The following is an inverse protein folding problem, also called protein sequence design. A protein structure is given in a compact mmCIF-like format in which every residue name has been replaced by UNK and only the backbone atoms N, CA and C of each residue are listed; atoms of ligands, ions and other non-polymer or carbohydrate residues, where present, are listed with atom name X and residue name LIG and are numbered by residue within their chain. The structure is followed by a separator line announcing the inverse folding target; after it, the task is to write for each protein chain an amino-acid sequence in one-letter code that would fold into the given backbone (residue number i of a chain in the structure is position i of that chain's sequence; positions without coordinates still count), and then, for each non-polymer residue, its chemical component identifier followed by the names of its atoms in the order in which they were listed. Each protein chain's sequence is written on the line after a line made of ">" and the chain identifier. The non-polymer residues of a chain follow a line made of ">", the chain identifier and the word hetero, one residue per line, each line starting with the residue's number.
data_IF_661974290603
#
_entry.id   IF_661974290603
#
_cell.length_a   1.000
_cell.length_b   1.000
_cell.length_c   1.000
_cell.angle_alpha   90.00
_cell.angle_beta   90.00
_cell.angle_gamma   90.00
#
_symmetry.space_group_name_H-M   'P 1'
#
loop_
_entity.id
_entity.type
_entity.pdbx_description
1 polymer ?
#
# COMPACT_ATOMS: atom_id res chain seq x y z
N UNK A 1 16.59 -18.70 -9.36
CA UNK A 1 15.72 -18.04 -8.32
C UNK A 1 16.14 -16.81 -7.76
N UNK A 2 15.30 -15.65 -7.62
CA UNK A 2 16.01 -14.30 -6.96
C UNK A 2 15.52 -14.72 -5.54
N UNK A 3 16.44 -14.48 -4.38
CA UNK A 3 16.27 -14.82 -2.72
C UNK A 3 14.79 -13.45 -2.39
N UNK A 4 13.86 -14.10 -2.17
CA UNK A 4 12.73 -13.55 -1.95
C UNK A 4 12.96 -12.79 -0.49
N UNK A 5 13.56 -13.27 0.18
CA UNK A 5 14.42 -12.62 1.69
C UNK A 5 15.58 -12.81 1.57
N UNK A 6 16.02 -11.81 2.34
CA UNK A 6 17.54 -11.72 2.58
C UNK A 6 17.88 -12.94 3.57
N UNK A 7 19.08 -13.87 3.28
CA UNK A 7 19.28 -14.87 4.06
C UNK A 7 20.10 -14.07 5.15
N UNK A 8 19.55 -14.19 6.62
CA UNK A 8 20.42 -13.71 8.04
C UNK A 8 21.30 -15.03 8.62
N UNK A 9 22.43 -14.88 9.17
CA UNK A 9 23.12 -15.71 10.47
C UNK A 9 21.91 -16.06 11.51
N UNK A 10 20.87 -15.71 12.10
CA UNK A 10 19.91 -15.73 12.81
C UNK A 10 19.03 -16.21 12.34
N UNK A 11 19.00 -16.86 10.99
CA UNK A 11 17.53 -17.38 10.77
C UNK A 11 17.97 -18.88 10.99
N UNK A 12 18.87 -19.05 11.37
CA UNK A 12 19.00 -20.84 12.10
C UNK A 12 19.36 -20.85 12.87
N UNK A 13 19.50 -19.54 14.39
CA UNK A 13 19.81 -19.70 15.63
C UNK A 13 18.81 -19.69 16.06
N UNK A 14 19.10 -20.35 17.35
CA UNK A 14 18.05 -20.80 18.49
C UNK A 14 17.34 -19.78 19.20
N UNK A 15 16.27 -19.31 19.27
CA UNK A 15 15.11 -18.37 19.97
C UNK A 15 15.68 -18.39 21.80
N UNK A 16 16.20 -17.42 22.47
CA UNK A 16 16.29 -17.22 23.78
C UNK A 16 17.52 -17.87 23.90
N UNK A 17 18.81 -17.84 22.60
CA UNK A 17 20.32 -18.39 23.25
C UNK A 17 21.08 -17.59 22.82
N UNK A 18 22.16 -17.78 23.15
CA UNK A 18 23.50 -17.09 22.87
C UNK A 18 23.78 -16.82 21.44
N UNK A 19 24.15 -16.06 21.22
CA UNK A 19 24.39 -16.10 19.25
C UNK A 19 25.81 -15.90 18.87
N UNK A 20 27.05 -15.74 20.25
CA UNK A 20 28.32 -15.63 19.71
C UNK A 20 28.77 -16.77 20.61
N UNK A 21 29.93 -17.25 20.44
CA UNK A 21 30.82 -18.43 21.13
C UNK A 21 30.87 -17.68 23.00
N UNK A 22 31.01 -18.16 24.13
CA UNK A 22 31.20 -17.32 25.37
C UNK A 22 32.69 -16.95 25.63
N UNK A 23 33.29 -17.76 24.87
CA UNK A 23 34.68 -16.80 25.49
C UNK A 23 35.22 -15.74 24.41
N UNK A 24 34.38 -15.43 23.21
CA UNK A 24 34.06 -13.78 22.58
C UNK A 24 32.91 -13.33 23.41
N UNK A 25 32.55 -13.28 25.25
CA UNK A 25 31.39 -12.57 25.54
C UNK A 25 32.27 -11.25 26.67
N UNK A 26 32.12 -10.54 26.80
CA UNK A 26 32.75 -9.60 27.51
C UNK A 26 32.45 -10.41 29.58
N UNK A 27 33.79 -10.22 29.78
CA UNK A 27 33.01 -11.13 31.16
C UNK A 27 33.77 -9.97 32.57
N UNK A 28 33.13 -9.69 33.74
CA UNK A 28 33.16 -8.72 34.48
C UNK A 28 32.50 -9.27 35.95
N UNK A 29 33.22 -8.76 37.08
CA UNK A 29 32.44 -8.63 38.11
C UNK A 29 31.54 -8.00 38.78
N UNK A 30 30.22 -8.86 38.70
CA UNK A 30 29.17 -7.71 39.64
C UNK A 30 28.70 -8.25 40.89
N UNK A 31 27.82 -7.43 41.76
CA UNK A 31 28.00 -7.53 43.36
C UNK A 31 26.10 -8.38 43.07
N UNK A 32 26.16 -9.47 43.16
CA UNK A 32 24.89 -10.50 43.26
C UNK A 32 25.01 -10.93 45.14
N UNK A 33 23.97 -10.50 45.38
CA UNK A 33 23.39 -10.99 46.98
C UNK A 33 24.34 -10.39 47.72
N UNK A 34 25.00 -9.61 47.98
CA UNK A 34 26.37 -9.38 48.73
C UNK A 34 27.82 -9.95 48.22
N UNK A 35 27.45 -10.98 47.80
CA UNK A 35 28.62 -11.09 46.80
C UNK A 35 29.57 -10.94 45.45
N UNK A 36 30.61 -10.68 45.37
CA UNK A 36 31.47 -10.21 44.35
C UNK A 36 31.57 -11.84 43.32
N UNK A 37 30.76 -11.86 42.36
CA UNK A 37 30.77 -12.99 41.13
C UNK A 37 30.93 -12.57 39.98
N UNK A 38 31.84 -13.68 39.52
CA UNK A 38 32.08 -13.28 37.82
C UNK A 38 30.88 -13.43 37.02
N UNK A 39 30.62 -12.46 36.35
CA UNK A 39 29.66 -12.43 35.04
C UNK A 39 30.41 -12.44 34.23
N UNK A 40 29.55 -13.25 32.88
CA UNK A 40 29.56 -12.90 31.56
C UNK A 40 28.44 -12.63 30.94
N UNK A 41 28.63 -11.63 30.06
CA UNK A 41 27.51 -10.97 29.25
C UNK A 41 27.09 -11.42 27.65
N UNK A 42 26.62 -12.45 27.88
CA UNK A 42 26.12 -13.14 26.75
C UNK A 42 24.81 -12.50 25.65
N UNK A 43 25.23 -12.30 24.17
CA UNK A 43 24.05 -11.60 23.64
C UNK A 43 22.68 -13.27 23.00
N UNK A 44 21.86 -12.47 23.68
CA UNK A 44 20.41 -13.22 23.41
C UNK A 44 19.87 -13.41 22.29
N UNK A 45 19.73 -13.62 21.07
CA UNK A 45 18.35 -13.84 20.17
C UNK A 45 17.42 -13.97 20.80
N UNK A 46 16.51 -12.51 21.34
CA UNK A 46 14.77 -12.48 21.41
C UNK A 46 13.84 -12.53 20.36
N UNK A 47 12.57 -12.67 20.77
CA UNK A 47 11.45 -12.03 19.15
C UNK A 47 11.42 -10.78 19.25
N UNK A 48 12.06 -9.38 20.21
CA UNK A 48 12.24 -8.46 19.73
C UNK A 48 13.18 -8.45 18.14
N UNK A 49 14.28 -9.05 18.81
CA UNK A 49 15.37 -9.05 18.09
C UNK A 49 15.19 -9.80 16.57
N UNK A 50 14.32 -10.56 16.49
CA UNK A 50 13.41 -11.22 15.34
C UNK A 50 12.82 -10.47 14.28
N UNK A 51 11.64 -9.75 15.32
CA UNK A 51 10.83 -8.74 14.91
C UNK A 51 11.52 -7.27 14.23
N UNK A 52 12.46 -6.79 14.72
CA UNK A 52 13.62 -5.57 13.98
C UNK A 52 14.24 -6.16 13.04
N UNK A 53 14.41 -7.63 12.90
CA UNK A 53 15.29 -7.59 11.48
C UNK A 53 14.14 -7.59 10.38
N UNK A 54 12.87 -8.22 10.80
CA UNK A 54 11.50 -8.34 9.49
C UNK A 54 11.42 -7.38 9.15
N UNK A 55 10.76 -6.47 10.41
CA UNK A 55 10.31 -4.95 10.20
C UNK A 55 11.11 -4.17 9.20
N UNK A 56 12.71 -4.40 9.39
CA UNK A 56 13.72 -3.31 8.80
C UNK A 56 13.63 -3.98 7.12
N UNK A 57 13.33 -5.04 7.43
CA UNK A 57 13.69 -5.60 5.77
C UNK A 57 12.11 -5.40 4.84
N UNK A 58 11.28 -5.49 5.39
CA UNK A 58 9.90 -4.53 4.91
C UNK A 58 10.08 -3.48 4.81
N UNK A 59 10.72 -2.37 5.90
CA UNK A 59 10.80 -0.92 5.58
C UNK A 59 11.90 -0.88 4.71
N UNK A 60 13.00 -1.51 4.23
CA UNK A 60 13.84 -1.50 3.60
C UNK A 60 13.32 -1.24 1.94
N UNK A 61 12.49 -1.95 1.76
CA UNK A 61 11.13 -2.35 0.27
C UNK A 61 10.87 -0.49 0.10
N UNK A 62 10.11 -0.10 1.19
CA UNK A 62 9.47 1.18 0.94
C UNK A 62 10.11 2.29 1.24
N UNK A 63 11.52 2.25 1.91
CA UNK A 63 12.61 3.62 2.30
C UNK A 63 13.98 2.74 2.55
N UNK A 64 14.67 2.53 1.61
CA UNK A 64 15.74 1.66 1.10
C UNK A 64 17.05 2.54 2.00
N UNK A 65 16.69 3.53 2.51
CA UNK A 65 17.65 4.90 3.22
C UNK A 65 16.94 5.13 3.99
N UNK A 66 16.64 4.48 4.92
CA UNK A 66 15.53 4.76 6.28
C UNK A 66 14.65 5.77 5.92
N UNK A 67 14.42 6.51 4.61
CA UNK A 67 13.34 7.45 4.42
C UNK A 67 12.38 7.20 3.76
N UNK A 68 10.75 7.14 3.40
CA UNK A 68 10.11 6.40 2.78
C UNK A 68 10.40 6.96 0.87
N UNK A 69 10.40 6.51 -0.08
CA UNK A 69 10.30 6.64 -1.21
C UNK A 69 9.43 7.67 -1.49
N UNK A 70 9.75 8.78 -2.11
CA UNK A 70 9.24 10.03 -1.82
C UNK A 70 7.58 9.81 -2.92
N UNK A 71 8.27 9.25 -4.08
CA UNK A 71 7.20 9.13 -5.15
C UNK A 71 5.91 8.22 -4.44
N UNK A 72 4.56 8.43 -4.57
CA UNK A 72 4.03 7.46 -3.73
C UNK A 72 3.97 6.25 -5.13
N UNK A 73 3.46 6.75 -6.46
CA UNK A 73 3.61 5.29 -7.78
C UNK A 73 4.87 4.34 -7.46
N UNK A 74 6.25 4.88 -7.30
CA UNK A 74 7.25 3.94 -7.20
C UNK A 74 7.18 3.06 -5.85
N UNK A 75 6.82 3.49 -4.51
CA UNK A 75 6.77 3.36 -3.51
C UNK A 75 5.49 2.43 -3.57
N UNK A 76 4.62 2.43 -4.23
CA UNK A 76 3.25 1.38 -4.51
C UNK A 76 4.11 0.34 -5.67
N UNK A 77 4.55 0.20 -6.11
CA UNK A 77 5.37 -0.52 -7.23
C UNK A 77 5.84 -1.97 -6.27
N UNK A 78 7.16 -1.08 -5.56
CA UNK A 78 7.88 -2.06 -4.88
C UNK A 78 7.13 -2.78 -3.86
N UNK A 79 6.08 -2.73 -3.11
CA UNK A 79 4.91 -2.99 -2.03
C UNK A 79 4.60 -4.43 -3.03
N UNK A 80 3.76 -3.81 -4.61
CA UNK A 80 3.53 -4.74 -5.36
C UNK A 80 4.10 -5.89 -5.76
N UNK A 81 5.46 -5.37 -5.94
CA UNK A 81 6.44 -6.42 -6.70
C UNK A 81 6.90 -7.97 -5.34
N UNK A 82 6.98 -6.80 -4.54
CA UNK A 82 7.45 -7.45 -2.77
C UNK A 82 6.14 -8.59 -2.19
N UNK A 83 4.78 -8.04 -2.50
CA UNK A 83 3.77 -9.17 -2.56
C UNK A 83 3.84 -10.41 -3.16
N UNK A 84 4.25 -9.73 -5.01
CA UNK A 84 4.23 -11.02 -5.97
C UNK A 84 5.43 -12.05 -5.66
N UNK A 85 6.89 -11.40 -5.08
CA UNK A 85 7.56 -12.37 -4.69
C UNK A 85 7.28 -13.11 -3.31
N UNK A 86 6.52 -12.79 -2.57
CA UNK A 86 6.22 -13.28 -1.61
C UNK A 86 5.54 -14.34 -2.17
N UNK A 87 4.46 -14.65 -3.09
CA UNK A 87 3.30 -15.48 -3.79
C UNK A 87 4.43 -16.61 -4.56
N UNK A 88 5.19 -15.75 -5.21
CA UNK A 88 6.19 -16.88 -6.03
C UNK A 88 7.13 -17.95 -5.20
N UNK A 89 7.28 -16.94 -4.36
CA UNK A 89 8.15 -18.23 -2.58
C UNK A 89 7.34 -19.22 -2.33
N UNK A 90 6.34 -19.00 -1.78
CA UNK A 90 5.39 -19.82 -1.49
C UNK A 90 3.93 -19.63 -1.68
N UNK A 91 3.01 -20.52 -2.41
CA UNK A 91 2.05 -20.44 -3.39
C UNK A 91 1.23 -20.60 -2.66
N UNK A 92 1.30 -20.78 -0.81
CA UNK A 92 -0.13 -21.01 -0.14
C UNK A 92 -0.12 -19.63 0.55
N UNK A 93 0.84 -18.57 0.29
CA UNK A 93 0.75 -17.07 0.68
C UNK A 93 -0.31 -16.67 -0.53
N UNK A 94 -1.57 -17.22 -1.14
CA UNK A 94 -2.56 -16.52 -1.84
C UNK A 94 -3.09 -15.05 -1.25
N UNK A 95 -2.97 -15.06 -0.15
CA UNK A 95 -3.44 -13.78 0.16
C UNK A 95 -2.56 -12.73 -0.20
N UNK A 96 -0.95 -13.10 -0.05
CA UNK A 96 0.41 -12.22 -0.80
C UNK A 96 -0.53 -11.92 -2.40
N UNK A 97 -0.59 -13.46 -3.29
CA UNK A 97 -1.09 -13.40 -4.52
C UNK A 97 -2.02 -12.18 -4.72
N UNK A 98 -2.94 -11.94 -3.95
CA UNK A 98 -4.27 -11.42 -4.05
C UNK A 98 -3.98 -9.96 -4.13
N UNK A 99 -2.85 -10.14 -3.17
CA UNK A 99 -2.48 -8.46 -2.46
C UNK A 99 -1.72 -8.00 -3.50
N UNK A 100 -1.02 -8.42 -4.31
CA UNK A 100 0.03 -8.23 -5.40
C UNK A 100 -0.78 -7.17 -6.47
N UNK A 101 -2.36 -7.80 -6.77
CA UNK A 101 -3.12 -7.29 -7.65
C UNK A 101 -4.00 -6.11 -6.73
N UNK A 102 -4.47 -6.42 -5.29
CA UNK A 102 -5.18 -5.36 -4.84
C UNK A 102 -4.35 -3.97 -4.73
N UNK A 103 -2.99 -3.87 -4.36
CA UNK A 103 -2.30 -2.84 -4.21
C UNK A 103 -1.71 -2.65 -5.28
N UNK A 104 -1.62 -3.05 -6.47
CA UNK A 104 -1.55 -2.77 -7.98
C UNK A 104 -2.42 -1.72 -8.54
N UNK A 105 -3.81 -2.10 -8.21
CA UNK A 105 -5.39 -1.22 -8.34
C UNK A 105 -4.71 -0.05 -7.73
N UNK A 106 -4.51 -0.15 -6.50
CA UNK A 106 -4.40 1.04 -5.36
C UNK A 106 -3.37 1.95 -6.54
N UNK A 107 -2.23 1.11 -7.21
CA UNK A 107 -1.07 2.02 -7.98
C UNK A 107 -1.88 2.65 -9.22
N UNK A 108 -2.76 1.94 -9.49
CA UNK A 108 -3.49 2.20 -11.13
C UNK A 108 -4.52 4.05 -10.88
N UNK A 109 -5.10 4.02 -9.63
CA UNK A 109 -6.15 5.15 -8.75
C UNK A 109 -4.55 5.81 -8.44
N UNK A 110 -3.70 5.43 -7.99
CA UNK A 110 -3.01 6.49 -8.01
C UNK A 110 -2.42 7.47 -8.90
N UNK A 111 -2.25 6.40 -10.08
CA UNK A 111 -1.48 7.06 -11.64
C UNK A 111 -2.74 7.75 -12.09
N UNK A 112 -4.30 7.80 -12.08
CA UNK A 112 -5.25 8.28 -12.17
C UNK A 112 -5.28 9.74 -11.34
N UNK A 113 -5.07 9.63 -9.78
CA UNK A 113 -5.05 10.83 -9.53
C UNK A 113 -4.28 11.89 -9.80
N UNK A 114 -3.04 11.28 -10.07
CA UNK A 114 -1.78 11.93 -10.30
C UNK A 114 -2.30 12.74 -11.96
N UNK A 115 -2.10 11.93 -12.77
CA UNK A 115 -2.74 12.67 -14.00
C UNK A 115 -3.97 13.22 -13.75
N UNK A 116 -4.69 13.38 -13.07
CA UNK A 116 -6.02 14.45 -12.63
C UNK A 116 -5.53 15.68 -12.47
N UNK A 117 -4.76 15.90 -11.16
CA UNK A 117 -3.69 16.94 -10.37
C UNK A 117 -3.38 17.61 -11.72
N UNK A 118 -2.28 16.87 -12.70
CA UNK A 118 -1.41 17.16 -13.67
C UNK A 118 -2.05 18.08 -14.77
N UNK A 119 -3.25 17.42 -15.06
CA UNK A 119 -4.73 18.01 -16.60
C UNK A 119 -5.14 19.45 -15.82
N UNK A 120 -5.53 19.64 -14.76
CA UNK A 120 -5.63 20.65 -14.09
C UNK A 120 -4.73 21.26 -13.56
N UNK A 121 -3.55 21.64 -13.53
CA UNK A 121 -2.42 22.45 -13.65
C UNK A 121 -2.50 22.77 -15.24
N UNK A 122 -2.04 21.52 -15.91
CA UNK A 122 -1.38 22.43 -17.15
C UNK A 122 -3.11 23.61 -17.94
N UNK A 123 -4.16 23.31 -17.50
CA UNK A 123 -5.11 23.69 -18.04
C UNK A 123 -5.31 25.49 -17.13
N UNK A 124 -4.46 25.51 -15.65
CA UNK A 124 -4.74 26.28 -14.99
C UNK A 124 -3.55 27.42 -15.92
N UNK A 125 -2.82 26.74 -15.92
CA UNK A 125 -1.41 27.26 -16.30
C UNK A 125 -1.75 28.22 -17.57
N UNK A 126 -2.27 27.40 -18.79
CA UNK A 126 -2.57 27.91 -20.05
C UNK A 126 -3.76 29.02 -19.91
N UNK A 127 -4.82 28.91 -19.04
CA UNK A 127 -5.27 30.40 -18.63
C UNK A 127 -4.50 31.20 -18.17
N UNK A 128 -3.71 31.41 -17.29
CA UNK A 128 -2.83 32.58 -16.78
C UNK A 128 -2.27 32.97 -18.10
N UNK A 129 -1.21 32.02 -18.34
CA UNK A 129 -0.94 32.62 -19.45
C UNK A 129 -1.81 33.57 -20.22
N UNK A 130 -2.59 33.13 -21.34
CA UNK A 130 -3.74 33.68 -21.92
C UNK A 130 -4.20 35.30 -21.49
N UNK A 131 -4.16 34.97 -20.08
CA UNK A 131 -5.01 36.41 -19.03
C UNK A 131 -3.86 37.40 -19.10
N UNK A 132 -2.30 36.83 -19.13
CA UNK A 132 -1.36 37.71 -18.88
C UNK A 132 -0.86 38.19 -20.49
N UNK A 133 -0.87 37.76 -21.24
CA UNK A 133 -0.98 38.07 -22.57
C UNK A 133 -2.07 38.83 -23.03
N UNK A 134 -3.38 39.06 -22.59
CA UNK A 134 -4.35 40.05 -23.32
C UNK A 134 -3.85 41.23 -22.03
N UNK A 135 -3.72 40.83 -20.85
CA UNK A 135 -3.39 42.31 -19.91
C UNK A 135 -2.29 43.46 -20.19
N UNK A 136 -1.19 42.58 -21.04
CA UNK A 136 0.00 42.96 -20.79
C UNK A 136 -0.69 44.18 -22.42
N UNK A 137 -0.64 43.21 -23.02
CA UNK A 137 -0.84 44.02 -24.50
C UNK A 137 -2.49 44.04 -25.22
N UNK A 138 -3.17 44.10 -24.36
CA UNK A 138 -5.02 44.35 -24.55
C UNK A 138 -5.44 43.37 -25.88
N UNK A 139 -6.87 43.21 -26.24
CA UNK A 139 -7.24 42.30 -26.85
C UNK A 139 -7.23 42.75 -28.06
N UNK A 140 -6.66 43.88 -29.33
CA UNK A 140 -6.78 44.10 -30.35
C UNK A 140 -5.24 44.48 -30.80
N UNK A 141 -3.96 43.82 -30.36
CA UNK A 141 -2.55 44.16 -30.63
C UNK A 141 -2.38 43.61 -32.00
N UNK A 142 -2.12 44.36 -33.07
CA UNK A 142 -1.78 42.92 -33.77
C UNK A 142 -0.86 42.25 -34.38
N UNK A 143 0.22 43.14 -33.93
CA UNK A 143 1.58 42.48 -34.12
C UNK A 143 1.54 41.31 -32.57
N UNK A 144 0.97 41.52 -32.01
CA UNK A 144 0.81 39.95 -30.67
C UNK A 144 -0.78 39.09 -31.05
N UNK A 145 -1.19 39.65 -31.83
CA UNK A 145 -2.51 38.77 -31.99
C UNK A 145 -2.34 36.88 -32.65
N UNK A 146 -1.11 36.71 -33.41
CA UNK A 146 -0.73 35.52 -33.68
C UNK A 146 -0.22 34.63 -32.24
N UNK A 147 0.70 35.53 -31.16
CA UNK A 147 0.95 34.41 -29.85
C UNK A 147 -0.44 34.47 -29.27
N UNK A 148 -1.23 35.45 -28.96
CA UNK A 148 -2.79 35.22 -28.24
C UNK A 148 -3.39 34.13 -29.11
N UNK A 149 -3.74 33.52 -30.25
CA UNK A 149 -4.41 32.70 -30.86
C UNK A 149 -3.85 31.75 -30.63
N UNK A 150 -1.90 31.66 -29.87
CA UNK A 150 -1.66 30.48 -29.67
C UNK A 150 -2.01 30.02 -28.30
N UNK A 151 -1.95 30.71 -27.74
CA UNK A 151 -1.89 30.96 -25.89
C UNK A 151 -3.78 30.20 -25.91
N UNK A 152 -4.62 30.67 -27.11
CA UNK A 152 -5.94 30.62 -26.66
C UNK A 152 -5.99 28.82 -26.95
N UNK A 153 -5.20 28.31 -28.03
CA UNK A 153 -5.21 27.64 -28.58
C UNK A 153 -4.37 25.64 -27.45
N UNK A 154 -3.65 26.73 -27.04
CA UNK A 154 -3.27 26.03 -25.79
C UNK A 154 -4.36 25.82 -24.81
N UNK A 155 -5.05 26.61 -24.43
CA UNK A 155 -6.02 26.73 -23.15
C UNK A 155 -7.07 26.07 -24.07
N UNK A 156 -7.49 25.88 -25.22
CA UNK A 156 -8.64 25.11 -25.43
C UNK A 156 -7.91 23.43 -25.96
N UNK A 157 -6.36 23.04 -25.42
CA UNK A 157 -6.68 22.37 -25.88
C UNK A 157 -6.33 21.39 -24.15
N UNK A 158 -5.87 22.25 -23.66
CA UNK A 158 -5.92 21.77 -22.00
C UNK A 158 -7.14 21.60 -21.45
N UNK A 159 -8.20 22.38 -22.07
CA UNK A 159 -9.38 22.78 -21.31
C UNK A 159 -9.87 21.19 -22.00
N UNK A 160 -9.84 21.01 -23.30
CA UNK A 160 -10.11 19.71 -23.54
C UNK A 160 -10.05 18.07 -23.09
N UNK A 161 -8.74 18.38 -22.25
CA UNK A 161 -8.07 17.48 -21.22
C UNK A 161 -8.44 16.88 -20.10
N UNK A 162 -8.89 18.34 -19.60
CA UNK A 162 -9.19 18.27 -18.08
C UNK A 162 -10.86 18.10 -18.30
N UNK A 163 -11.64 17.00 -18.00
CA UNK A 163 -12.59 17.11 -17.53
C UNK A 163 -13.61 17.30 -16.54
N UNK A 164 -12.75 17.78 -15.54
CA UNK A 164 -13.07 18.94 -14.57
C UNK A 164 -12.89 20.81 -14.45
N UNK A 165 -12.55 21.34 -16.19
CA UNK A 165 -12.57 22.23 -16.38
C UNK A 165 -13.73 23.31 -15.87
N UNK A 166 -15.37 22.69 -16.13
CA UNK A 166 -16.00 23.25 -16.04
C UNK A 166 -16.65 23.24 -14.28
N UNK A 167 -16.13 22.78 -13.47
CA UNK A 167 -16.60 22.29 -11.90
C UNK A 167 -15.77 22.70 -11.28
N UNK A 168 -13.95 22.80 -11.40
CA UNK A 168 -13.33 23.00 -10.69
C UNK A 168 -13.05 24.81 -10.36
N UNK A 169 -12.92 25.06 -9.49
CA UNK A 169 -13.18 26.34 -8.66
C UNK A 169 -11.70 26.82 -7.89
N UNK A 170 -10.96 27.98 -7.79
CA UNK A 170 -9.48 28.02 -7.12
C UNK A 170 -10.56 29.14 -6.38
N UNK A 171 -10.34 29.34 -4.53
CA UNK A 171 -10.56 30.14 -3.66
C UNK A 171 -9.30 31.00 -3.78
N UNK A 172 -9.86 32.47 -3.57
CA UNK A 172 -9.17 33.18 -3.78
C UNK A 172 -7.37 32.96 -2.62
N UNK A 173 -6.76 32.97 -2.58
CA UNK A 173 -5.36 33.17 -1.87
C UNK A 173 -5.12 31.44 -1.19
N UNK A 174 -5.42 30.92 -2.00
CA UNK A 174 -5.42 29.41 -2.14
C UNK A 174 -4.20 29.03 -3.48
N UNK A 175 -3.43 28.17 -3.34
CA UNK A 175 -2.37 27.48 -4.13
C UNK A 175 -3.14 26.60 -5.23
N UNK A 176 -3.86 25.90 -4.55
CA UNK A 176 -4.19 24.68 -5.40
C UNK A 176 -5.71 24.80 -5.88
N UNK A 177 -6.82 24.46 -6.80
CA UNK A 177 -8.12 24.49 -6.71
C UNK A 177 -9.12 23.54 -6.03
N UNK A 178 -9.99 23.76 -5.66
CA UNK A 178 -10.71 22.40 -4.38
C UNK A 178 -10.68 21.27 -5.05
N UNK A 179 -10.39 21.14 -6.75
CA UNK A 179 -10.33 19.39 -7.34
C UNK A 179 -9.06 18.92 -7.12
N UNK A 180 -8.20 19.98 -7.34
CA UNK A 180 -6.59 19.63 -7.24
C UNK A 180 -6.43 18.53 -5.55
N UNK A 181 -7.19 19.94 -4.56
CA UNK A 181 -6.80 19.41 -3.08
C UNK A 181 -7.74 18.12 -2.89
N UNK A 182 -8.81 17.73 -3.77
CA UNK A 182 -9.60 16.54 -3.29
C UNK A 182 -8.65 15.47 -3.78
N UNK A 183 -8.02 15.77 -5.50
CA UNK A 183 -7.06 14.59 -5.66
C UNK A 183 -5.88 14.26 -4.94
N UNK A 184 -5.39 15.78 -4.36
CA UNK A 184 -4.30 15.40 -3.88
C UNK A 184 -4.85 14.39 -2.10
N UNK A 185 -5.79 14.67 -1.57
CA UNK A 185 -6.31 14.12 -0.40
C UNK A 185 -6.39 12.48 -0.74
N UNK A 186 -6.63 12.13 -1.80
CA UNK A 186 -7.29 10.71 -1.87
C UNK A 186 -5.69 10.19 -2.42
N UNK A 187 -4.70 10.98 -3.18
CA UNK A 187 -3.57 10.50 -3.70
C UNK A 187 -2.94 9.84 -2.05
N UNK A 188 -2.94 10.86 -1.35
CA UNK A 188 -2.01 10.66 -0.05
C UNK A 188 -2.61 9.41 0.87
N UNK A 189 -3.98 10.00 1.19
CA UNK A 189 -4.55 8.73 1.82
C UNK A 189 -4.56 7.04 1.19
N UNK A 190 -4.52 6.56 0.10
CA UNK A 190 -4.48 5.52 -0.62
C UNK A 190 -3.16 5.48 -0.25
N UNK A 191 -2.34 6.32 -0.66
CA UNK A 191 -0.64 6.00 -0.42
C UNK A 191 -0.14 5.44 1.02
N UNK A 192 -0.68 6.29 2.08
CA UNK A 192 -0.44 5.90 2.92
C UNK A 192 -1.13 4.87 3.63
N UNK A 193 -2.24 4.62 3.29
CA UNK A 193 -3.08 3.41 3.88
C UNK A 193 -2.53 1.78 3.08
N UNK A 194 -1.60 1.75 1.88
CA UNK A 194 -1.33 0.73 1.30
C UNK A 194 0.26 0.76 1.99
N UNK A 195 0.93 1.42 2.44
CA UNK A 195 2.45 1.44 2.86
C UNK A 195 2.14 0.89 4.36
N UNK A 196 0.75 1.50 4.92
CA UNK A 196 0.85 0.73 6.71
C UNK A 196 0.32 -0.83 6.77
N UNK A 197 -0.77 -0.76 5.84
CA UNK A 197 -1.02 -2.29 5.52
C UNK A 197 0.13 -3.06 5.31
N UNK A 198 1.36 -2.76 4.12
CA UNK A 198 2.62 -3.40 3.52
C UNK A 198 3.21 -3.82 5.47
N UNK A 199 3.36 -2.28 5.85
CA UNK A 199 4.62 -2.35 7.21
C UNK A 199 3.94 -3.31 8.01
N UNK A 200 2.63 -3.99 8.18
CA UNK A 200 2.03 -4.42 8.93
C UNK A 200 2.42 -5.67 8.70
N UNK A 201 1.26 -6.56 7.19
CA UNK A 201 1.62 -7.52 6.93
C UNK A 201 2.49 -8.53 6.50
N UNK A 202 3.57 -7.68 5.89
CA UNK A 202 4.32 -8.30 5.07
C UNK A 202 5.80 -8.88 6.05
N UNK A 203 5.98 -7.96 7.51
CA UNK A 203 6.70 -8.64 8.14
C UNK A 203 6.31 -10.37 8.83
N UNK A 204 4.82 -10.63 8.83
CA UNK A 204 4.30 -11.43 9.62
C UNK A 204 4.36 -12.77 8.68
N UNK A 205 4.45 -12.77 7.50
CA UNK A 205 4.67 -13.52 6.45
C UNK A 205 5.58 -14.22 6.51
N UNK A 206 7.05 -12.98 6.34
CA UNK A 206 8.54 -13.01 6.42
C UNK A 206 8.81 -13.76 7.55
N UNK A 207 8.45 -13.14 8.95
CA UNK A 207 8.87 -14.16 10.00
C UNK A 207 8.15 -15.59 9.87
N UNK A 208 6.56 -15.96 9.21
CA UNK A 208 6.02 -16.89 9.26
C UNK A 208 6.89 -18.35 8.32
N UNK A 209 7.60 -17.68 7.31
CA UNK A 209 8.17 -18.03 5.89
C UNK A 209 9.71 -18.82 6.62
N UNK A 210 10.17 -17.94 7.46
CA UNK A 210 11.41 -18.46 8.02
C UNK A 210 11.88 -19.62 9.30
N UNK A 211 10.97 -18.76 10.04
CA UNK A 211 11.00 -19.67 11.52
C UNK A 211 9.78 -20.00 11.81
N UNK A 212 8.75 -20.31 10.94
CA UNK A 212 7.45 -21.01 11.33
C UNK A 212 6.53 -20.50 12.34
N UNK A 213 5.09 -21.56 12.24
CA UNK A 213 3.98 -21.23 13.12
C UNK A 213 4.75 -20.93 14.50
N UNK A 214 5.35 -22.01 15.00
CA UNK A 214 5.68 -22.18 16.55
C UNK A 214 6.22 -21.10 17.00
N UNK A 215 7.24 -20.50 16.42
CA UNK A 215 8.29 -19.39 16.98
C UNK A 215 6.98 -18.03 16.48
N UNK A 216 6.04 -17.82 15.71
CA UNK A 216 5.50 -16.63 14.74
C UNK A 216 5.25 -16.43 16.06
N UNK A 217 4.46 -17.47 16.80
CA UNK A 217 3.03 -17.74 18.07
C UNK A 217 3.50 -17.27 19.16
N UNK A 218 4.78 -17.74 19.51
CA UNK A 218 5.28 -17.40 20.63
C UNK A 218 5.52 -15.83 20.98
N UNK A 219 6.32 -15.36 19.58
CA UNK A 219 6.62 -13.94 19.38
C UNK A 219 5.80 -12.76 18.86
N UNK A 220 4.82 -13.19 18.89
CA UNK A 220 3.89 -12.12 18.30
C UNK A 220 3.33 -11.19 19.02
N UNK A 221 3.18 -11.77 20.48
CA UNK A 221 3.08 -10.31 21.36
C UNK A 221 4.31 -9.50 21.88
N UNK A 222 5.46 -9.95 21.41
CA UNK A 222 6.32 -9.13 21.90
C UNK A 222 6.86 -8.25 20.50
N UNK A 223 5.90 -7.93 19.10
CA UNK A 223 5.95 -7.41 17.99
C UNK A 223 5.93 -5.88 18.48
N UNK A 224 4.63 -5.58 19.26
CA UNK A 224 4.46 -3.92 19.54
C UNK A 224 5.82 -3.48 20.82
N UNK A 225 6.84 -4.38 20.91
CA UNK A 225 7.64 -3.69 21.79
C UNK A 225 9.13 -3.06 21.03
N UNK A 226 8.80 -3.40 20.17
CA UNK A 226 9.99 -2.79 18.89
C UNK A 226 10.10 -1.10 18.62
N UNK A 227 8.21 -1.11 18.99
CA UNK A 227 8.52 0.64 18.60
C UNK A 227 9.12 0.93 20.10
N UNK A 228 8.97 2.51 19.53
CA UNK A 228 9.45 3.66 20.70
C UNK A 228 11.13 3.72 20.91
N UNK A 229 11.66 2.76 20.30
CA UNK A 229 13.26 2.60 20.63
C UNK A 229 14.52 3.63 19.70
N UNK A 230 14.70 4.32 20.74
CA UNK A 230 15.48 5.80 20.26
C UNK A 230 16.23 5.48 19.07
N UNK A 231 17.17 4.25 18.89
CA UNK A 231 18.30 3.87 18.12
C UNK A 231 17.71 3.26 16.41
N UNK A 232 16.48 2.46 16.69
CA UNK A 232 15.72 1.96 15.40
C UNK A 232 14.23 2.34 15.36
N UNK A 233 13.98 3.23 15.50
CA UNK A 233 13.02 3.53 15.01
C UNK A 233 11.63 3.05 14.04
N UNK A 234 10.61 2.25 14.24
CA UNK A 234 9.52 1.79 13.46
C UNK A 234 9.25 2.49 12.39
N UNK A 235 9.31 2.83 11.39
CA UNK A 235 8.64 3.55 10.31
C UNK A 235 6.85 3.16 9.74
N UNK A 236 6.60 3.83 10.87
CA UNK A 236 4.62 3.59 11.06
C UNK A 236 3.88 5.01 10.57
N UNK A 237 3.83 4.68 9.28
CA UNK A 237 3.06 6.13 8.71
C UNK A 237 2.09 6.85 8.91
N UNK A 238 1.12 5.93 9.22
CA UNK A 238 -0.06 6.42 9.83
C UNK A 238 -0.11 7.26 11.02
N UNK A 239 1.04 6.64 12.13
CA UNK A 239 1.08 7.26 13.54
C UNK A 239 0.50 6.71 14.60
N UNK A 240 1.20 6.61 15.71
CA UNK A 240 0.56 5.31 16.74
C UNK A 240 -0.53 6.02 17.40
N UNK A 241 -1.01 6.97 17.42
CA UNK A 241 -2.33 7.55 17.53
C UNK A 241 -3.59 7.32 17.16
N UNK A 242 -2.93 7.14 15.73
CA UNK A 242 -4.04 6.83 14.89
C UNK A 242 -4.96 5.15 14.66
N UNK A 243 -3.18 4.17 14.83
CA UNK A 243 -3.26 3.28 15.14
C UNK A 243 -1.99 2.71 15.72
N UNK A 244 -1.86 2.00 16.77
CA UNK A 244 -0.86 0.91 17.35
C UNK A 244 0.14 0.48 16.72
N UNK A 245 1.20 0.37 16.80
CA UNK A 245 2.11 -0.64 15.85
C UNK A 245 1.88 -1.85 16.56
N UNK A 246 1.94 -3.16 15.74
CA UNK A 246 2.27 -4.27 16.24
C UNK A 246 1.08 -5.52 17.39
N UNK A 247 0.04 -4.29 17.44
CA UNK A 247 -1.16 -4.63 18.43
C UNK A 247 -1.63 -6.78 17.81
N UNK A 248 -1.80 -7.68 18.61
CA UNK A 248 -2.08 -8.67 18.41
C UNK A 248 -3.30 -8.77 18.29
N UNK A 249 -3.28 -9.50 16.71
CA UNK A 249 -5.01 -9.82 16.57
C UNK A 249 -5.36 -11.30 16.41
N UNK A 250 -6.23 -11.57 16.65
CA UNK A 250 -6.76 -12.97 16.72
C UNK A 250 -6.48 -13.54 15.28
N UNK A 251 -7.14 -12.25 14.24
CA UNK A 251 -7.21 -13.26 12.90
C UNK A 251 -5.66 -13.62 12.07
N UNK A 252 -4.59 -12.97 12.93
CA UNK A 252 -3.14 -13.09 12.54
C UNK A 252 -2.87 -14.87 12.90
N UNK A 253 -2.67 -15.02 14.29
CA UNK A 253 -2.60 -15.98 14.26
C UNK A 253 -3.76 -17.16 13.76
N UNK A 254 -5.06 -17.45 13.28
CA UNK A 254 -5.98 -17.98 12.53
C UNK A 254 -5.43 -18.23 11.36
N UNK A 255 -5.03 -17.37 10.93
CA UNK A 255 -4.84 -16.92 9.45
C UNK A 255 -3.43 -18.04 9.19
N UNK A 256 -2.01 -17.86 9.91
CA UNK A 256 -1.22 -19.05 10.06
C UNK A 256 -1.47 -20.41 10.09
N UNK A 257 -2.12 -20.46 11.47
CA UNK A 257 -2.64 -21.65 11.55
C UNK A 257 -3.84 -22.25 10.40
N UNK A 258 -4.15 -21.78 9.78
CA UNK A 258 -4.85 -22.39 8.58
C UNK A 258 -3.88 -22.44 7.19
N UNK A 259 -2.83 -21.71 6.82
CA UNK A 259 -1.83 -21.92 6.42
C UNK A 259 -1.14 -23.14 6.39
N UNK A 260 -0.68 -23.71 8.08
CA UNK A 260 -0.17 -24.64 8.40
C UNK A 260 -1.26 -25.93 7.73
N UNK A 261 -1.74 -25.95 8.64
CA UNK A 261 -3.06 -26.74 8.42
C UNK A 261 -3.90 -27.55 6.78
N UNK A 262 -3.29 -26.07 5.82
CA UNK A 262 -3.30 -26.34 4.07
C UNK A 262 -4.73 -25.79 4.28
N UNK A 263 -5.15 -25.48 4.92
CA UNK A 263 -6.69 -24.33 4.89
C UNK A 263 -6.65 -23.06 4.05
N UNK A 264 -5.91 -23.26 2.89
CA UNK A 264 -5.60 -21.83 2.20
C UNK A 264 -6.78 -20.31 2.11
N UNK A 265 -7.85 -21.07 1.92
CA UNK A 265 -9.29 -20.00 1.41
C UNK A 265 -9.51 -19.72 2.99
N UNK A 266 -9.11 -20.12 3.69
CA UNK A 266 -9.75 -19.45 4.71
C UNK A 266 -8.46 -18.83 5.77
N UNK A 267 -7.08 -19.25 6.02
CA UNK A 267 -6.11 -18.01 5.96
C UNK A 267 -6.35 -16.79 5.43
N UNK A 268 -6.95 -16.81 3.94
CA UNK A 268 -7.13 -15.86 3.37
C UNK A 268 -7.90 -14.70 3.51
N UNK A 269 -9.13 -15.26 4.28
CA UNK A 269 -10.21 -14.77 4.82
C UNK A 269 -9.67 -14.19 6.39
N UNK A 270 -9.35 -15.08 7.21
CA UNK A 270 -8.51 -14.59 8.44
C UNK A 270 -7.60 -13.03 8.09
N UNK A 271 -6.66 -13.33 7.08
CA UNK A 271 -6.24 -12.18 6.67
C UNK A 271 -6.71 -10.99 5.99
N UNK A 272 -7.76 -11.00 5.76
CA UNK A 272 -8.52 -9.99 5.10
C UNK A 272 -9.38 -9.51 6.21
N UNK A 273 -9.80 -9.97 7.31
CA UNK A 273 -10.49 -9.81 8.11
C UNK A 273 -9.68 -8.34 8.99
N UNK A 274 -8.32 -9.34 9.21
CA UNK A 274 -7.36 -8.28 9.59
C UNK A 274 -6.99 -7.24 9.24
N UNK A 275 -6.46 -7.09 7.95
CA UNK A 275 -6.50 -6.60 7.06
C UNK A 275 -7.51 -5.00 7.08
N UNK A 276 -8.84 -6.05 6.45
CA UNK A 276 -9.81 -4.38 6.24
C UNK A 276 -10.55 -3.53 7.67
N UNK A 277 -10.74 -4.78 8.20
CA UNK A 277 -10.84 -4.09 9.44
C UNK A 277 -10.07 -3.52 10.48
N UNK A 278 -9.24 -4.19 11.02
CA UNK A 278 -7.91 -3.75 12.05
C UNK A 278 -6.58 -2.87 10.89
N UNK A 279 -6.62 -2.54 10.16
CA UNK A 279 -5.74 -2.31 9.64
C UNK A 279 -6.42 -0.65 8.91
N UNK A 280 -7.09 -1.14 7.75
CA UNK A 280 -7.40 -0.42 6.83
C UNK A 280 -8.53 1.00 7.28
N UNK A 281 -9.43 0.25 8.29
CA UNK A 281 -10.56 0.71 8.80
C UNK A 281 -10.28 2.02 9.12
N UNK A 282 -9.33 1.49 10.22
CA UNK A 282 -9.01 3.33 10.93
C UNK A 282 -8.05 3.84 10.28
N UNK A 283 -7.38 3.02 9.65
CA UNK A 283 -6.23 4.08 8.59
C UNK A 283 -6.77 4.79 7.81
N UNK A 284 -7.72 4.50 7.09
CA UNK A 284 -8.54 5.20 6.00
C UNK A 284 -10.06 5.71 6.20
N UNK A 285 -10.23 4.60 6.19
CA UNK A 285 -12.11 4.37 5.80
C UNK A 285 -12.71 5.27 7.54
N UNK A 286 -12.46 5.65 8.31
CA UNK A 286 -12.63 6.57 8.97
C UNK A 286 -12.79 8.03 8.69
N UNK A 287 -11.91 8.58 8.03
CA UNK A 287 -11.32 9.33 7.79
C UNK A 287 -13.00 9.85 6.53
N UNK A 288 -13.89 11.02 7.71
CA UNK A 288 -15.12 11.26 6.65
C UNK A 288 -14.76 12.19 5.31
N UNK A 289 -13.49 12.85 5.07
CA UNK A 289 -13.34 13.68 3.56
C UNK A 289 -12.87 12.37 2.55
N UNK A 290 -12.34 11.62 2.92
CA UNK A 290 -12.16 10.67 2.29
C UNK A 290 -13.58 9.64 1.51
N UNK A 291 -14.38 9.11 2.37
CA UNK A 291 -15.37 8.41 2.70
C UNK A 291 -16.36 9.21 1.54
N UNK A 292 -16.62 10.59 1.77
CA UNK A 292 -17.24 11.09 0.88
C UNK A 292 -16.59 11.12 -0.21
N UNK A 293 -15.25 11.31 -0.55
CA UNK A 293 -14.78 11.33 -2.16
C UNK A 293 -14.99 9.87 -2.64
N UNK A 294 -14.89 9.28 -1.76
CA UNK A 294 -15.03 7.64 -2.68
C UNK A 294 -16.39 7.39 -3.04
N UNK A 295 -17.10 7.92 -2.14
CA UNK A 295 -18.61 7.60 -2.61
C UNK A 295 -19.04 8.64 -3.79
N UNK A 296 -18.21 10.06 -3.77
CA UNK A 296 -18.97 10.36 -4.98
C UNK A 296 -18.14 9.96 -6.44
N UNK A 297 -16.82 9.29 -6.31
CA UNK A 297 -16.46 8.37 -7.62
C UNK A 297 -17.13 7.48 -7.61
N UNK A 298 -17.92 6.66 -6.88
CA UNK A 298 -18.82 5.24 -6.91
C UNK A 298 -20.20 5.74 -7.26
N UNK A 299 -20.71 7.08 -6.99
CA UNK A 299 -21.94 7.60 -7.52
C UNK A 299 -21.45 7.89 -8.97
N UNK A 300 -20.61 8.83 -9.40
CA UNK A 300 -20.41 9.14 -10.77
C UNK A 300 -20.20 8.16 -11.72
N UNK A 301 -18.88 7.26 -11.07
CA UNK A 301 -18.87 6.26 -12.20
C UNK A 301 -20.27 5.29 -12.34
N UNK A 302 -20.85 4.72 -11.49
CA UNK A 302 -22.31 3.68 -11.97
C UNK A 302 -23.07 4.62 -12.36
N UNK A 303 -23.54 6.53 -11.97
CA UNK A 303 -24.71 6.73 -13.08
C UNK A 303 -23.89 7.73 -14.16
N UNK A 304 -22.21 7.34 -14.62
CA UNK A 304 -21.90 8.26 -16.05
C UNK A 304 -22.69 9.85 -15.51
N UNK A 305 -22.21 10.05 -14.37
CA UNK A 305 -22.64 11.48 -14.31
C UNK A 305 -21.41 12.38 -12.76
N UNK A 306 -20.55 13.41 -12.90
CA UNK A 306 -20.46 13.70 -14.34
C UNK A 306 -19.42 12.48 -15.57
N UNK A 307 -19.29 12.33 -16.30
CA UNK A 307 -18.83 11.71 -17.06
C UNK A 307 -17.39 11.84 -17.20
N UNK A 308 -16.68 11.29 -17.63
CA UNK A 308 -15.12 11.18 -17.46
C UNK A 308 -14.30 11.55 -16.35
N UNK A 309 -14.90 11.43 -14.92
CA UNK A 309 -14.31 11.87 -14.20
C UNK A 309 -13.83 10.70 -13.07
N UNK A 310 -14.79 9.79 -13.39
CA UNK A 310 -15.04 8.64 -11.94
C UNK A 310 -13.81 7.82 -12.49
N UNK A 311 -13.17 6.82 -11.74
CA UNK A 311 -12.83 4.84 -12.01
C UNK A 311 -14.02 4.59 -11.21
N UNK A 312 -13.58 3.03 -11.85
CA UNK A 312 -14.18 1.87 -11.44
C UNK A 312 -13.74 1.38 -10.12
N UNK A 313 -14.34 1.38 -9.07
CA UNK A 313 -14.29 0.29 -7.98
C UNK A 313 -13.69 -0.92 -8.25
N UNK A 314 -13.14 -1.59 -8.77
CA UNK A 314 -13.01 -2.77 -9.22
C UNK A 314 -11.66 -3.54 -8.68
N UNK A 315 -11.12 -5.14 -8.89
CA UNK A 315 -10.08 -5.35 -9.25
C UNK A 315 -9.91 -6.16 -10.22
N UNK A 316 -8.85 -5.97 -10.62
CA UNK A 316 -8.44 -6.55 -11.60
C UNK A 316 -7.27 -7.84 -11.67
N UNK A 317 -7.06 -9.09 -11.76
CA UNK A 317 -6.27 -9.89 -11.52
C UNK A 317 -5.14 -9.96 -12.82
N UNK A 318 -5.04 -8.94 -13.32
CA UNK A 318 -4.01 -9.13 -14.00
C UNK A 318 -2.95 -8.11 -13.97
N UNK A 319 -1.42 -7.98 -14.89
CA UNK A 319 -0.50 -6.43 -14.37
C UNK A 319 -0.67 -5.72 -14.96
N UNK A 320 -2.25 -5.58 -15.41
CA UNK A 320 -2.49 -4.12 -16.21
C UNK A 320 -3.30 -3.28 -15.31
N UNK A 321 -3.73 -2.02 -15.58
CA UNK A 321 -4.58 -0.93 -15.39
C UNK A 321 -5.85 -1.39 -15.54
N UNK A 322 -5.60 -1.80 -16.96
CA UNK A 322 -6.90 -2.69 -17.94
C UNK A 322 -8.01 -2.86 -17.36
N UNK A 323 -9.34 -3.13 -17.76
CA UNK A 323 -10.40 -4.18 -17.66
C UNK A 323 -9.83 -5.13 -18.61
N UNK A 324 -9.91 -6.05 -18.27
CA UNK A 324 -10.16 -7.51 -19.24
C UNK A 324 -11.91 -8.02 -19.11
N UNK A 325 -12.62 -8.15 -20.04
CA UNK A 325 -13.45 -8.86 -19.74
C UNK A 325 -13.64 -10.52 -20.66
N UNK A 326 -12.83 -11.10 -19.49
CA UNK A 326 -12.20 -12.57 -19.46
C UNK A 326 -12.99 -13.38 -17.77
N UNK A 327 -13.49 -12.56 -16.99
CA UNK A 327 -13.34 -12.90 -15.98
C UNK A 327 -12.75 -12.61 -14.65
N UNK A 328 -11.28 -12.09 -15.33
CA UNK A 328 -10.84 -11.53 -14.23
C UNK A 328 -10.72 -10.41 -13.76
N UNK A 329 -11.58 -9.81 -13.88
CA UNK A 329 -12.11 -8.47 -13.49
C UNK A 329 -13.51 -8.75 -12.30
N UNK A 330 -12.96 -7.84 -10.99
CA UNK A 330 -14.03 -8.55 -10.09
C UNK A 330 -14.89 -6.71 -9.59
N UNK A 331 -16.09 -6.48 -9.83
CA UNK A 331 -16.52 -5.37 -9.88
C UNK A 331 -17.02 -5.23 -8.48
N UNK A 332 -16.51 -3.92 -7.34
CA UNK A 332 -17.24 -3.78 -6.46
C UNK A 332 -19.03 -3.67 -6.18
N UNK A 333 -19.58 -3.04 -6.84
CA UNK A 333 -21.24 -2.94 -6.74
C UNK A 333 -21.73 -1.87 -8.38
N UNK A 334 -22.76 -2.22 -8.18
CA UNK A 334 -23.41 -1.44 -9.42
C UNK A 334 -24.66 -0.84 -8.68
N UNK A 335 -24.84 -0.64 -7.22
CA UNK A 335 -26.03 0.36 -6.83
C UNK A 335 -24.82 1.48 -6.76
N UNK A 336 -25.63 2.88 -7.18
CA UNK A 336 -24.98 4.34 -6.72
C UNK A 336 -24.34 4.75 -5.25
N UNK A 337 -25.32 3.72 -4.62
CA UNK A 337 -25.45 3.72 -3.14
C UNK A 337 -24.67 2.94 -2.26
N UNK A 338 -23.89 2.10 -2.89
CA UNK A 338 -23.26 1.50 -2.44
C UNK A 338 -21.88 2.36 -1.87
N UNK A 339 -21.12 1.28 -0.59
CA UNK A 339 -20.09 2.51 0.13
C UNK A 339 -18.75 1.46 0.54
N UNK A 340 -17.77 1.81 -0.39
CA UNK A 340 -16.55 0.67 0.09
C UNK A 340 -16.03 0.80 1.64
N UNK A 341 -16.27 2.19 2.69
CA UNK A 341 -16.01 2.70 3.84
C UNK A 341 -16.88 1.85 4.18
N UNK A 342 -17.92 1.52 4.08
CA UNK A 342 -18.71 0.14 4.88
C UNK A 342 -18.20 -1.46 5.10
N UNK A 343 -17.97 -1.85 6.12
CA UNK A 343 -17.34 -2.96 6.24
C UNK A 343 -17.48 -4.10 5.99
N UNK A 344 -18.92 -4.33 6.23
CA UNK A 344 -19.56 -5.18 5.50
C UNK A 344 -19.62 -5.53 3.99
N UNK A 345 -20.02 -4.41 3.26
CA UNK A 345 -19.75 -4.75 1.89
C UNK A 345 -18.93 -4.55 1.11
N UNK A 346 -17.43 -3.81 1.99
CA UNK A 346 -16.50 -4.22 1.28
C UNK A 346 -15.83 -5.49 1.70
N UNK A 347 -16.21 -5.95 2.52
CA UNK A 347 -15.80 -7.63 2.97
C UNK A 347 -16.20 -9.07 2.04
N UNK A 348 -17.75 -8.27 1.44
CA UNK A 348 -18.14 -9.11 0.35
C UNK A 348 -17.26 -9.17 -0.90
N UNK A 349 -16.73 -8.00 -1.18
CA UNK A 349 -16.07 -7.68 -2.48
C UNK A 349 -14.56 -8.41 -2.65
N UNK A 350 -13.96 -7.74 -1.39
CA UNK A 350 -12.90 -9.04 -0.76
C UNK A 350 -13.07 -10.09 -1.01
N UNK A 351 -13.90 -10.97 -0.07
CA UNK A 351 -14.03 -12.30 -0.15
C UNK A 351 -14.58 -13.14 -1.49
N UNK A 352 -15.07 -12.07 -2.75
CA UNK A 352 -15.45 -12.53 -4.13
C UNK A 352 -14.13 -12.58 -4.80
N UNK A 353 -13.20 -11.53 -4.60
CA UNK A 353 -12.11 -11.52 -4.92
C UNK A 353 -11.06 -12.45 -4.45
N UNK A 354 -11.06 -12.79 -3.57
CA UNK A 354 -10.33 -13.97 -2.95
C UNK A 354 -10.91 -15.45 -3.58
N UNK A 355 -12.13 -15.80 -3.47
CA UNK A 355 -12.33 -17.06 -3.67
C UNK A 355 -12.47 -17.01 -5.74
N UNK A 356 -12.43 -15.56 -6.69
CA UNK A 356 -12.56 -15.78 -7.77
C UNK A 356 -10.49 -15.91 -7.97
N UNK A 357 -9.78 -15.40 -7.05
CA UNK A 357 -8.28 -15.83 -7.58
C UNK A 357 -8.25 -17.26 -7.41
N UNK A 358 -9.21 -17.76 -6.18
CA UNK A 358 -8.39 -19.10 -5.69
C UNK A 358 -9.20 -20.16 -6.83
N UNK A 359 -10.27 -19.88 -7.27
CA UNK A 359 -11.00 -20.51 -8.68
C UNK A 359 -9.95 -20.54 -9.68
N UNK A 360 -9.40 -19.53 -10.32
CA UNK A 360 -8.56 -19.48 -11.66
C UNK A 360 -6.93 -20.28 -11.14
N UNK A 361 -6.84 -20.47 -9.88
CA UNK A 361 -5.77 -20.74 -9.70
C UNK A 361 -5.74 -22.32 -9.17
N UNK A 362 -7.01 -22.77 -9.75
CA UNK A 362 -7.50 -24.33 -9.91
C UNK A 362 -8.05 -24.70 -11.53
N UNK A 363 -7.52 -23.50 -12.28
CA UNK A 363 -8.43 -23.90 -13.43
C UNK A 363 -7.36 -23.51 -14.59
N UNK A 364 -7.76 -23.53 -15.91
CA UNK A 364 -6.70 -23.25 -17.08
C UNK A 364 -6.45 -22.27 -16.96
N UNK A 365 -6.82 -20.71 -16.45
CA UNK A 365 -6.00 -19.25 -16.22
C UNK A 365 -5.03 -19.71 -15.16
N UNK A 366 -4.39 -20.30 -14.06
CA UNK A 366 -3.25 -20.63 -13.98
C UNK A 366 -1.85 -20.36 -14.06
N UNK A 367 -2.01 -20.56 -15.65
CA UNK A 367 -0.75 -20.16 -15.99
C UNK A 367 -0.63 -18.54 -16.21
N UNK A 368 -1.69 -17.78 -16.89
CA UNK A 368 -2.08 -16.69 -16.83
C UNK A 368 -1.83 -15.65 -15.98
N UNK A 369 -2.49 -16.43 -14.74
CA UNK A 369 -2.50 -15.52 -13.15
C UNK A 369 -0.98 -15.86 -12.77
N UNK A 370 -0.30 -16.48 -12.98
CA UNK A 370 1.14 -17.03 -12.12
C UNK A 370 1.77 -15.87 -13.45
N UNK A 371 1.75 -16.18 -14.71
CA UNK A 371 2.61 -14.60 -15.49
C UNK A 371 2.01 -13.48 -15.39
N UNK A 372 0.86 -13.23 -15.01
CA UNK A 372 0.81 -11.89 -14.18
C UNK A 372 1.45 -10.81 -12.63
N UNK A 373 1.38 -12.01 -12.11
CA UNK A 373 1.82 -11.99 -11.07
C UNK A 373 3.81 -11.71 -10.70
N UNK A 374 4.40 -12.92 -12.08
CA UNK A 374 5.75 -12.61 -12.69
C UNK A 374 5.99 -10.97 -12.77
N UNK A 375 4.99 -10.78 -13.89
CA UNK A 375 5.24 -9.11 -14.62
C UNK A 375 5.38 -8.43 -13.80
N UNK A 376 4.20 -8.59 -12.37
CA UNK A 376 4.19 -7.52 -11.38
C UNK A 376 5.47 -7.55 -10.36
N UNK A 377 6.39 -8.88 -10.01
CA UNK A 377 7.22 -9.18 -9.28
C UNK A 377 8.89 -8.58 -10.11
N UNK A 378 8.70 -8.54 -11.45
CA UNK A 378 9.66 -8.07 -12.30
C UNK A 378 9.44 -6.82 -12.97
N UNK A 379 8.50 -5.63 -12.88
CA UNK A 379 8.51 -4.45 -12.69
C UNK A 379 9.36 -3.53 -11.43
N UNK A 380 10.53 -3.72 -12.01
CA UNK A 380 11.59 -2.68 -11.38
C UNK A 380 11.34 -1.46 -12.27
N UNK A 381 11.86 -0.12 -10.87
CA UNK A 381 12.10 0.97 -11.83
C UNK A 381 12.36 1.57 -12.77
N UNK A 382 10.89 2.35 -13.66
CA UNK A 382 11.08 2.80 -14.58
C UNK A 382 10.41 4.58 -14.40
#
# INVERSE_FOLDING_TARGET
>A
MSQCFTELASDAQRLNHNIRPIDDCACGEELLYGERVQVTEVPVLTCQCLWRRYQRAAEAIVAPNGVLIADPVARNRAINAAYARLWLHDSRFQWAGLAAFASKQVGCGLLHAAQSIERIREEYEARQRLRDSRRESGLLTPEKMPGQAEDLREYQQAQARNPLSVMDARVPGEELSVAEQQFRHVYEMMAMGNTTLFLDVYPLHQFYAVRGLAELKKCLRDREKIQGHAKWPVLWPVGQATLKFGYVRPEIEMAFEAIDAGSVAESVEHLAWHEQRNILQPTIYENSHLVALLRGNHFSYVTNFPSGVAQAIELTLTSQCQRVDDGRTIDFDSSPLADLSDIDQRMEFVLRAASRFDLLLNDSNKALLAQSIREIALREEG
#
